data_IF_675389084413
#
_entry.id   IF_675389084413
#
_cell.length_a   1.000
_cell.length_b   1.000
_cell.length_c   1.000
_cell.angle_alpha   90.00
_cell.angle_beta   90.00
_cell.angle_gamma   90.00
#
_symmetry.space_group_name_H-M   'P 1'
#
loop_
_entity.id
_entity.type
_entity.pdbx_description
1 polymer ?
#
# COMPACT_ATOMS: atom_id res chain seq x y z
N UNK A 1 93.32 3.95 -5.31
CA UNK A 1 93.67 4.93 -5.67
C UNK A 1 92.18 5.68 -6.24
N UNK A 2 92.38 6.76 -5.66
CA UNK A 2 90.92 7.66 -5.29
C UNK A 2 89.29 6.95 -5.19
N UNK A 3 88.44 6.84 -4.48
CA UNK A 3 88.14 8.46 -3.20
C UNK A 3 86.59 7.98 -3.63
N UNK A 4 85.54 7.98 -2.60
CA UNK A 4 84.52 8.32 -2.05
C UNK A 4 83.54 9.33 -2.79
N UNK A 5 82.22 9.18 -3.20
CA UNK A 5 81.44 9.80 -2.63
C UNK A 5 80.00 9.47 -2.95
N UNK A 6 79.72 9.76 -1.41
CA UNK A 6 78.33 9.15 -1.19
C UNK A 6 76.80 10.02 -1.68
N UNK A 7 75.81 9.23 -1.84
CA UNK A 7 74.21 10.04 -2.22
C UNK A 7 73.48 9.57 -1.16
N UNK A 8 73.11 10.74 -0.64
CA UNK A 8 71.45 10.38 0.52
C UNK A 8 70.74 9.66 0.71
N UNK A 9 70.51 9.67 1.71
CA UNK A 9 68.92 8.85 2.12
C UNK A 9 67.43 9.84 1.75
N UNK A 10 66.57 9.29 1.24
CA UNK A 10 65.68 10.25 0.87
C UNK A 10 64.09 9.29 1.72
N UNK A 11 63.47 10.05 2.69
CA UNK A 11 63.05 9.56 3.55
C UNK A 11 61.54 9.27 2.90
N UNK A 12 60.48 8.87 2.46
CA UNK A 12 59.02 8.64 1.72
C UNK A 12 57.68 9.32 2.83
N UNK A 13 57.22 10.64 2.22
CA UNK A 13 56.32 10.96 3.14
C UNK A 13 55.28 10.52 1.94
N UNK A 14 54.06 9.93 2.34
CA UNK A 14 52.87 9.66 2.05
C UNK A 14 52.30 10.89 1.15
N UNK A 15 51.83 11.02 0.07
CA UNK A 15 50.69 12.11 -0.77
C UNK A 15 49.50 11.77 -0.37
N UNK A 16 48.91 12.78 0.35
CA UNK A 16 47.34 12.93 0.09
C UNK A 16 46.58 14.03 -1.15
N UNK A 17 46.18 12.91 -1.49
CA UNK A 17 45.51 13.45 -2.79
C UNK A 17 43.79 13.98 -2.52
N UNK A 18 43.67 14.84 -2.06
CA UNK A 18 42.24 15.65 -2.39
C UNK A 18 41.96 16.01 -3.48
N UNK A 19 40.96 15.22 -4.75
CA UNK A 19 40.33 15.80 -5.75
C UNK A 19 38.66 16.30 -5.22
N UNK A 20 38.89 17.59 -5.13
CA UNK A 20 37.73 18.31 -5.02
C UNK A 20 37.35 18.23 -6.79
N UNK A 21 36.15 17.64 -7.08
CA UNK A 21 35.63 17.61 -8.52
C UNK A 21 34.52 18.43 -7.72
N UNK A 22 34.53 20.09 -8.91
CA UNK A 22 33.49 20.68 -9.01
C UNK A 22 32.80 20.35 -10.31
N UNK A 23 31.73 19.79 -9.60
CA UNK A 23 30.70 19.28 -10.90
C UNK A 23 29.50 20.81 -10.70
N UNK A 24 29.54 21.73 -11.99
CA UNK A 24 28.48 22.79 -12.03
C UNK A 24 27.58 21.88 -12.55
N UNK A 25 26.03 21.81 -12.05
CA UNK A 25 24.93 20.84 -12.48
C UNK A 25 24.58 22.12 -13.04
N UNK A 26 24.16 21.80 -14.18
CA UNK A 26 23.20 22.27 -15.50
C UNK A 26 22.01 22.26 -15.14
N UNK A 27 21.25 22.76 -14.58
CA UNK A 27 19.76 22.37 -14.45
C UNK A 27 19.09 22.89 -15.63
N UNK A 28 18.75 21.34 -16.22
CA UNK A 28 18.18 21.54 -17.42
C UNK A 28 16.39 21.32 -16.59
N UNK A 29 15.74 22.70 -16.93
CA UNK A 29 14.32 22.19 -16.74
C UNK A 29 13.43 21.28 -17.59
N UNK A 30 13.15 20.10 -16.82
CA UNK A 30 12.74 19.03 -17.06
C UNK A 30 11.00 19.85 -16.57
N UNK A 31 10.25 19.77 -17.26
CA UNK A 31 8.69 20.08 -16.71
C UNK A 31 8.24 18.25 -16.40
N UNK A 32 8.58 17.86 -15.39
CA UNK A 32 7.77 16.87 -14.91
C UNK A 32 6.55 17.58 -14.21
N UNK A 33 5.74 17.48 -15.12
CA UNK A 33 4.32 17.51 -13.82
C UNK A 33 4.48 16.61 -13.03
N UNK A 34 4.30 17.67 -11.92
CA UNK A 34 4.40 16.98 -10.63
C UNK A 34 3.32 17.09 -10.07
N UNK A 35 1.93 15.91 -10.51
CA UNK A 35 1.07 15.57 -10.22
C UNK A 35 1.00 15.94 -8.59
N UNK A 36 0.32 16.53 -7.59
CA UNK A 36 -0.01 17.05 -6.79
C UNK A 36 0.37 15.97 -5.92
N UNK A 37 1.07 15.41 -4.99
CA UNK A 37 1.40 14.14 -4.05
C UNK A 37 -0.44 14.94 -3.38
N UNK A 38 -1.47 14.41 -3.94
CA UNK A 38 -3.20 14.59 -2.89
C UNK A 38 -2.85 14.51 -1.48
N UNK A 39 -2.36 15.12 -0.55
CA UNK A 39 -2.66 15.08 0.75
C UNK A 39 -3.68 15.05 0.74
N UNK A 40 -4.47 13.76 1.66
CA UNK A 40 -5.43 13.45 1.97
C UNK A 40 -5.99 14.60 3.20
N UNK A 41 -7.70 14.62 2.56
CA UNK A 41 -8.14 16.02 3.21
C UNK A 41 -8.38 16.22 4.79
N UNK A 42 -8.12 17.27 5.24
CA UNK A 42 -8.49 17.63 6.93
C UNK A 42 -9.74 16.96 7.25
N UNK A 43 -9.87 16.03 8.05
CA UNK A 43 -11.25 15.63 8.93
C UNK A 43 -11.69 16.49 9.95
N UNK A 44 -11.79 17.75 9.50
CA UNK A 44 -12.06 18.72 10.64
C UNK A 44 -13.33 18.62 10.94
N UNK A 45 -14.32 17.89 10.29
CA UNK A 45 -15.52 17.49 10.33
C UNK A 45 -15.45 17.06 11.35
N UNK A 46 -15.26 15.71 11.65
CA UNK A 46 -15.74 14.97 12.49
C UNK A 46 -14.99 15.36 14.04
N UNK A 47 -16.23 15.17 14.60
CA UNK A 47 -16.20 15.60 16.32
C UNK A 47 -16.00 14.19 16.97
N UNK A 48 -15.84 13.38 16.63
CA UNK A 48 -15.46 11.78 17.25
C UNK A 48 -15.01 10.61 16.34
N UNK A 49 -14.63 9.97 16.50
CA UNK A 49 -13.38 8.84 15.59
C UNK A 49 -14.71 8.16 15.29
N UNK A 50 -14.47 8.02 13.53
CA UNK A 50 -14.51 6.82 12.83
C UNK A 50 -13.96 5.58 12.62
N UNK A 51 -14.78 4.36 12.21
CA UNK A 51 -14.01 3.16 11.96
C UNK A 51 -14.46 3.09 10.60
N UNK A 52 -13.32 3.02 9.62
CA UNK A 52 -13.91 2.27 8.44
C UNK A 52 -12.59 1.09 8.04
N UNK A 53 -13.72 -0.11 7.99
CA UNK A 53 -13.31 -0.89 7.51
C UNK A 53 -13.26 -1.64 6.04
N UNK A 54 -11.65 -1.27 5.74
CA UNK A 54 -11.26 -1.35 4.27
C UNK A 54 -11.22 -2.70 4.04
N UNK A 55 -11.98 -3.49 3.33
CA UNK A 55 -11.88 -5.38 2.63
C UNK A 55 -10.86 -5.13 1.09
N UNK A 56 -9.63 -5.36 0.90
CA UNK A 56 -9.75 -5.72 -0.11
C UNK A 56 -9.54 -7.38 -0.86
N UNK A 57 -10.38 -8.27 -1.22
CA UNK A 57 -10.65 -9.46 -1.26
C UNK A 57 -8.98 -10.29 -2.00
N UNK A 58 -8.40 -11.40 -1.54
CA UNK A 58 -7.45 -11.90 -2.32
C UNK A 58 -6.03 -11.21 -2.41
N UNK A 59 -6.03 -10.21 -1.37
CA UNK A 59 -4.82 -9.22 -0.96
C UNK A 59 -4.51 -10.27 -0.37
N UNK A 60 -3.32 -10.84 -0.71
CA UNK A 60 -2.44 -12.28 0.27
C UNK A 60 -1.14 -11.42 0.98
N UNK A 61 -0.78 -11.33 2.18
CA UNK A 61 0.04 -11.63 2.67
C UNK A 61 1.71 -11.42 1.47
N UNK A 62 2.15 -10.45 1.77
CA UNK A 62 3.56 -10.04 0.52
C UNK A 62 3.14 -9.08 -0.80
N UNK A 63 1.84 -9.39 -0.86
CA UNK A 63 1.50 -8.37 -1.94
C UNK A 63 1.77 -6.79 -1.56
N UNK A 64 2.17 -6.41 -0.51
CA UNK A 64 2.20 -5.10 -0.23
C UNK A 64 3.74 -4.90 0.10
N UNK A 65 4.65 -6.22 -1.01
CA UNK A 65 5.96 -5.47 -0.87
C UNK A 65 6.09 -6.56 -2.40
N UNK A 66 4.98 -6.36 -3.40
CA UNK A 66 5.05 -6.95 -4.98
C UNK A 66 5.38 -5.44 -5.62
N UNK A 67 5.47 -4.85 -5.10
CA UNK A 67 5.69 -3.11 -6.01
C UNK A 67 6.11 -2.03 -5.17
N UNK A 68 6.07 -0.37 -5.54
CA UNK A 68 6.07 0.39 -4.93
C UNK A 68 4.41 1.01 -4.42
N UNK A 69 4.29 0.82 -2.73
CA UNK A 69 3.37 0.88 -2.44
C UNK A 69 3.01 1.59 -0.82
N UNK A 70 3.48 3.23 -1.66
CA UNK A 70 4.11 4.65 -0.30
C UNK A 70 2.45 4.83 0.60
N UNK A 71 1.78 4.37 0.48
CA UNK A 71 0.54 4.74 0.85
C UNK A 71 0.07 3.71 2.02
N UNK A 72 0.44 2.52 1.89
CA UNK A 72 0.72 0.88 2.29
C UNK A 72 1.36 1.01 3.41
N UNK A 73 2.65 1.43 3.08
CA UNK A 73 3.79 1.77 3.54
C UNK A 73 3.94 2.92 4.97
N UNK A 74 2.77 3.93 4.23
CA UNK A 74 2.90 4.92 5.10
C UNK A 74 2.03 4.07 6.57
N UNK A 75 0.62 3.65 6.12
CA UNK A 75 0.03 3.12 7.17
C UNK A 75 0.43 1.95 8.25
N UNK A 76 1.28 1.15 7.35
CA UNK A 76 2.44 0.06 7.92
C UNK A 76 3.11 0.89 9.30
N UNK A 77 4.08 1.87 8.63
CA UNK A 77 4.41 2.98 9.45
C UNK A 77 4.25 3.86 10.89
N UNK A 78 2.96 4.37 10.37
CA UNK A 78 2.40 4.87 11.06
C UNK A 78 1.07 4.08 11.58
N UNK A 79 1.22 3.18 11.91
CA UNK A 79 -0.11 2.45 12.37
C UNK A 79 0.50 0.83 13.27
N UNK A 80 -0.45 -0.20 12.85
CA UNK A 80 -0.02 -2.09 13.21
C UNK A 80 -0.42 -2.23 12.12
N UNK A 81 0.47 -3.59 12.42
CA UNK A 81 0.17 -4.83 11.05
C UNK A 81 0.63 -5.99 12.29
N UNK A 82 0.30 -6.92 11.17
CA UNK A 82 -0.17 -8.43 12.06
C UNK A 82 1.09 -8.83 11.04
N UNK A 83 2.47 -9.02 11.98
CA UNK A 83 3.99 -9.55 11.55
C UNK A 83 3.70 -10.75 10.41
N UNK A 84 2.73 -11.66 11.04
CA UNK A 84 3.12 -13.03 10.17
C UNK A 84 1.15 -13.16 8.91
N UNK A 85 0.74 -11.84 9.13
CA UNK A 85 -0.28 -11.97 8.49
C UNK A 85 -1.60 -12.31 9.29
N UNK A 86 -2.95 -11.95 7.81
CA UNK A 86 -4.19 -12.37 8.72
C UNK A 86 -4.38 -13.99 8.59
N UNK A 87 -4.66 -14.49 9.36
CA UNK A 87 -5.24 -15.65 9.20
C UNK A 87 -7.14 -16.50 9.02
N UNK A 88 -7.18 -16.71 7.51
CA UNK A 88 -8.43 -17.04 7.63
C UNK A 88 -9.08 -17.92 7.83
N UNK A 89 -10.13 -17.55 8.40
CA UNK A 89 -11.04 -18.92 8.99
C UNK A 89 -11.36 -19.99 7.38
N UNK A 90 -11.14 -21.13 7.69
CA UNK A 90 -11.86 -22.56 6.57
C UNK A 90 -13.64 -22.23 6.39
N UNK A 91 -13.66 -22.50 4.92
CA UNK A 91 -12.68 -22.14 3.91
C UNK A 91 -12.09 -21.30 3.75
N UNK A 92 -11.21 -20.82 3.29
CA UNK A 92 -10.74 -19.61 2.78
C UNK A 92 -11.47 -19.02 1.35
N UNK A 93 -12.45 -18.85 1.71
CA UNK A 93 -13.26 -18.79 0.58
C UNK A 93 -13.71 -16.57 0.51
N UNK A 94 -14.25 -16.16 0.15
CA UNK A 94 -14.63 -14.62 0.07
C UNK A 94 -15.74 -14.50 1.05
N UNK A 95 -17.18 -15.21 0.98
CA UNK A 95 -18.21 -14.50 2.07
C UNK A 95 -18.27 -15.09 3.05
N UNK A 96 -17.21 -16.64 3.58
CA UNK A 96 -17.31 -17.21 4.72
C UNK A 96 -16.32 -16.00 5.71
N UNK A 97 -15.19 -15.88 5.15
CA UNK A 97 -14.35 -14.75 5.88
C UNK A 97 -14.50 -13.64 6.33
N UNK A 98 -15.07 -12.54 5.07
CA UNK A 98 -15.94 -11.52 5.57
C UNK A 98 -16.90 -11.84 6.26
N UNK A 99 -18.05 -12.70 6.15
CA UNK A 99 -18.74 -12.68 7.44
C UNK A 99 -18.00 -12.99 9.06
N UNK A 100 -17.16 -13.64 8.60
CA UNK A 100 -16.54 -13.91 9.93
C UNK A 100 -15.63 -12.77 11.06
N UNK A 101 -15.05 -11.91 9.89
CA UNK A 101 -14.87 -10.76 10.13
C UNK A 101 -15.74 -9.26 10.87
N UNK A 102 -16.74 -9.46 10.82
CA UNK A 102 -17.85 -8.75 10.78
C UNK A 102 -18.92 -8.85 12.27
N UNK A 103 -18.51 -10.36 12.50
CA UNK A 103 -19.28 -11.20 13.14
C UNK A 103 -18.90 -12.40 14.50
N UNK A 104 -17.42 -12.16 14.45
CA UNK A 104 -16.45 -12.93 15.06
C UNK A 104 -17.05 -14.52 15.41
N UNK A 105 -17.54 -14.70 14.17
CA UNK A 105 -17.38 -16.23 14.42
C UNK A 105 -16.87 -17.09 13.55
N UNK A 106 -16.65 -18.70 13.85
CA UNK A 106 -16.38 -19.35 12.33
C UNK A 106 -17.81 -19.91 11.74
N UNK A 107 -17.65 -19.79 10.37
CA UNK A 107 -17.87 -20.52 9.16
C UNK A 107 -19.05 -21.84 9.87
N UNK A 108 -18.90 -22.60 10.62
CA UNK A 108 -19.21 -23.67 11.34
C UNK A 108 -20.41 -22.99 12.25
N UNK A 109 -20.92 -21.96 12.68
CA UNK A 109 -21.49 -21.00 13.27
C UNK A 109 -22.56 -20.22 12.85
N UNK A 110 -21.57 -19.18 11.83
CA UNK A 110 -22.71 -18.02 11.23
C UNK A 110 -23.71 -18.81 10.04
N UNK A 111 -22.82 -19.90 9.41
CA UNK A 111 -23.90 -20.45 8.78
C UNK A 111 -23.39 -20.87 6.69
N UNK A 112 -22.59 -19.39 6.99
CA UNK A 112 -22.04 -19.25 5.34
C UNK A 112 -21.01 -19.61 5.26
N UNK A 113 -20.67 -20.90 4.38
CA UNK A 113 -19.85 -22.18 4.14
C UNK A 113 -19.09 -21.69 2.40
N UNK A 114 -19.52 -21.03 1.85
CA UNK A 114 -19.13 -20.91 0.52
C UNK A 114 -19.64 -19.45 -0.17
N UNK A 115 -19.26 -19.34 -1.22
CA UNK A 115 -19.68 -18.05 -2.14
C UNK A 115 -20.22 -18.20 -3.02
N UNK A 116 -21.05 -19.47 -3.40
CA UNK A 116 -22.21 -19.40 -4.57
C UNK A 116 -23.48 -18.55 -3.43
N UNK A 117 -23.53 -17.76 -4.20
CA UNK A 117 -25.17 -17.11 -3.65
C UNK A 117 -25.93 -16.89 -4.96
N UNK A 118 -27.27 -16.99 -5.26
CA UNK A 118 -27.51 -16.55 -6.55
C UNK A 118 -28.08 -15.05 -6.36
N UNK A 119 -27.34 -14.10 -7.13
CA UNK A 119 -27.63 -13.02 -7.04
C UNK A 119 -27.82 -12.48 -8.50
N UNK A 120 -28.83 -11.48 -9.10
CA UNK A 120 -29.04 -10.92 -10.41
C UNK A 120 -28.54 -9.65 -10.79
N UNK A 121 -27.92 -8.87 -10.08
CA UNK A 121 -27.29 -7.62 -10.02
C UNK A 121 -26.07 -7.35 -9.39
N UNK A 122 -25.56 -6.68 -10.38
CA UNK A 122 -23.60 -6.09 -10.37
C UNK A 122 -23.87 -4.98 -10.05
N UNK A 123 -22.75 -4.22 -9.46
CA UNK A 123 -22.86 -2.64 -8.92
C UNK A 123 -21.48 -2.14 -9.59
N UNK A 124 -21.16 -1.47 -10.03
CA UNK A 124 -19.24 -0.62 -10.31
C UNK A 124 -18.71 -0.24 -9.39
N UNK A 125 -17.33 -0.20 -9.18
CA UNK A 125 -16.65 -0.07 -8.17
C UNK A 125 -16.42 1.29 -7.56
N UNK A 126 -16.79 2.46 -8.67
CA UNK A 126 -16.57 3.70 -8.52
C UNK A 126 -17.69 4.43 -7.48
N UNK A 127 -19.06 3.69 -8.16
CA UNK A 127 -20.13 3.82 -7.62
C UNK A 127 -20.15 3.50 -5.80
N UNK A 128 -19.42 2.74 -5.80
CA UNK A 128 -19.20 2.12 -4.22
C UNK A 128 -18.22 2.79 -3.40
N UNK A 129 -17.26 3.38 -4.30
CA UNK A 129 -16.51 4.51 -3.59
C UNK A 129 -17.05 6.20 -3.40
N UNK A 130 -17.64 6.10 -4.59
CA UNK A 130 -18.61 7.72 -4.27
C UNK A 130 -19.77 7.82 -3.35
N UNK A 131 -20.10 6.37 -3.24
CA UNK A 131 -21.08 6.55 -1.79
C UNK A 131 -20.43 6.41 -0.80
N UNK A 132 -19.30 6.01 -0.63
CA UNK A 132 -18.82 6.29 0.69
C UNK A 132 -17.73 7.30 1.18
N UNK A 133 -17.66 8.03 0.07
CA UNK A 133 -17.39 9.69 -0.17
C UNK A 133 -18.63 10.42 0.60
N UNK A 134 -19.83 9.72 -0.62
CA UNK A 134 -20.91 11.12 -0.35
C UNK A 134 -21.15 11.03 1.27
N UNK A 135 -20.82 10.27 1.85
CA UNK A 135 -21.61 9.69 3.14
C UNK A 135 -21.06 10.67 4.33
N UNK A 136 -19.80 11.00 4.34
CA UNK A 136 -18.94 12.00 4.47
C UNK A 136 -19.41 13.64 4.42
N UNK A 137 -20.42 14.03 3.50
CA UNK A 137 -20.89 15.13 2.94
C UNK A 137 -22.18 15.63 4.04
N UNK A 138 -22.92 14.22 4.02
CA UNK A 138 -24.18 14.49 5.26
C UNK A 138 -24.00 15.05 6.39
N UNK A 139 -24.98 15.85 7.05
CA UNK A 139 -25.22 16.19 8.18
C UNK A 139 -24.44 15.75 9.47
N UNK A 140 -23.34 16.56 10.81
CA UNK A 140 -22.86 15.63 11.01
C UNK A 140 -23.51 14.24 12.19
N UNK A 141 -24.91 14.89 12.39
CA UNK A 141 -25.57 14.08 12.78
C UNK A 141 -25.83 12.51 11.98
N UNK A 142 -26.22 12.41 10.74
CA UNK A 142 -26.06 11.46 9.73
C UNK A 142 -24.74 10.42 9.15
N UNK A 143 -23.77 11.06 9.44
CA UNK A 143 -22.80 10.45 9.32
C UNK A 143 -22.56 9.28 9.58
N UNK A 144 -22.55 8.12 8.95
CA UNK A 144 -22.33 6.83 9.66
C UNK A 144 -21.10 6.56 10.28
N UNK A 145 -21.25 5.93 11.48
CA UNK A 145 -19.91 5.91 12.87
C UNK A 145 -19.37 4.38 12.25
N UNK A 146 -19.80 3.56 11.51
CA UNK A 146 -19.32 2.33 10.62
C UNK A 146 -19.72 2.02 9.82
N UNK A 147 -18.59 1.87 8.18
CA UNK A 147 -18.81 1.82 6.93
C UNK A 147 -17.85 0.64 6.55
N UNK A 148 -18.62 -0.69 5.81
CA UNK A 148 -17.89 -1.60 4.79
C UNK A 148 -17.49 -1.01 3.78
N UNK A 149 -16.56 -1.10 2.91
CA UNK A 149 -15.82 -1.33 1.73
C UNK A 149 -14.99 -2.14 1.37
N UNK A 150 -15.72 -2.93 0.30
CA UNK A 150 -15.34 -4.32 -0.48
C UNK A 150 -15.03 -4.16 -1.78
N UNK A 151 -14.10 -4.76 -2.10
CA UNK A 151 -13.55 -4.87 -3.59
C UNK A 151 -13.17 -6.23 -4.00
N UNK A 152 -13.74 -6.74 -4.75
CA UNK A 152 -13.50 -8.15 -5.95
C UNK A 152 -12.03 -8.51 -5.86
N UNK A 153 -10.99 -7.44 -6.45
CA UNK A 153 -9.60 -7.36 -6.77
C UNK A 153 -8.94 -7.12 -5.68
N UNK A 154 -7.62 -8.22 -5.25
CA UNK A 154 -7.43 -8.82 -6.72
C UNK A 154 -7.85 -10.12 -6.95
N UNK A 155 -8.50 -10.53 -6.46
CA UNK A 155 -8.63 -12.14 -6.11
C UNK A 155 -8.70 -12.45 -7.90
N UNK A 156 -9.89 -11.64 -7.87
CA UNK A 156 -10.20 -12.40 -9.67
C UNK A 156 -9.35 -12.24 -10.88
N UNK A 157 -8.24 -11.21 -10.75
CA UNK A 157 -7.35 -11.62 -11.32
C UNK A 157 -6.03 -12.19 -11.00
N UNK A 158 -5.86 -12.30 -9.48
CA UNK A 158 -5.43 -13.92 -9.24
C UNK A 158 -5.54 -15.37 -9.57
N UNK A 159 -6.86 -15.20 -9.55
CA UNK A 159 -7.90 -16.40 -10.23
C UNK A 159 -7.70 -16.70 -11.92
N UNK A 160 -7.94 -15.59 -12.40
CA UNK A 160 -7.58 -15.83 -13.98
C UNK A 160 -5.70 -16.09 -14.57
N UNK A 161 -4.91 -15.60 -13.44
CA UNK A 161 -3.37 -15.40 -14.58
C UNK A 161 -2.76 -16.23 -13.42
N UNK A 162 -3.08 -16.54 -11.68
CA UNK A 162 -2.29 -16.80 -10.75
C UNK A 162 -1.69 -15.20 -10.11
N UNK A 163 -1.16 -15.82 -8.50
CA UNK A 163 -0.73 -15.15 -7.98
C UNK A 163 0.69 -14.38 -8.02
N UNK A 164 1.40 -14.76 -9.05
CA UNK A 164 2.52 -14.38 -9.42
C UNK A 164 3.22 -13.60 -10.56
N UNK A 165 1.73 -13.64 -11.55
CA UNK A 165 1.07 -12.53 -12.51
C UNK A 165 1.39 -11.10 -13.05
N UNK A 166 2.18 -10.64 -13.25
CA UNK A 166 2.20 -8.84 -13.40
C UNK A 166 1.30 -8.76 -13.72
N UNK A 167 0.20 -8.97 -14.24
CA UNK A 167 -1.14 -8.12 -13.77
C UNK A 167 -1.53 -8.07 -12.30
N UNK A 168 -1.02 -8.93 -11.96
CA UNK A 168 -1.64 -8.75 -10.18
C UNK A 168 -0.65 -7.49 -9.68
N UNK A 169 0.56 -7.44 -10.08
CA UNK A 169 1.07 -6.36 -9.57
C UNK A 169 0.90 -4.95 -10.21
N UNK A 170 -0.04 -5.24 -10.88
CA UNK A 170 -0.85 -3.91 -11.67
C UNK A 170 -1.72 -3.59 -10.49
N UNK A 171 -2.75 -4.67 -10.57
CA UNK A 171 -3.90 -4.56 -9.49
C UNK A 171 -3.81 -4.05 -8.07
N UNK A 172 -2.41 -4.24 -7.70
CA UNK A 172 -1.95 -3.91 -6.39
C UNK A 172 -1.79 -2.29 -6.41
N UNK A 173 -1.30 -1.87 -7.58
CA UNK A 173 -0.58 -1.03 -7.87
C UNK A 173 -2.18 0.14 -7.69
N UNK A 174 -2.87 -0.21 -8.45
CA UNK A 174 -4.15 0.34 -8.44
C UNK A 174 -4.83 0.40 -6.96
N UNK A 175 -5.44 -0.50 -6.28
CA UNK A 175 -5.65 -0.41 -5.04
C UNK A 175 -4.59 0.52 -4.12
N UNK A 176 -3.12 0.46 -4.26
CA UNK A 176 -2.86 1.22 -3.22
C UNK A 176 -2.92 2.75 -3.34
N UNK A 177 -2.93 3.38 -5.12
CA UNK A 177 -3.65 4.38 -5.31
C UNK A 177 -5.19 4.97 -5.13
N UNK A 178 -6.13 4.37 -4.57
CA UNK A 178 -7.26 4.12 -4.12
C UNK A 178 -6.90 4.58 -2.41
N UNK A 179 -6.11 4.36 -2.08
CA UNK A 179 -5.76 4.45 -0.32
C UNK A 179 -5.67 5.74 0.15
N UNK A 180 -5.21 6.43 -1.45
CA UNK A 180 -4.39 8.12 -1.77
C UNK A 180 -5.73 9.00 -0.62
N UNK A 181 -6.75 8.87 -0.60
CA UNK A 181 -7.94 9.37 0.26
C UNK A 181 -8.46 9.36 1.61
N UNK A 182 -8.06 7.98 2.40
CA UNK A 182 -7.99 7.77 3.23
C UNK A 182 -7.31 8.19 4.29
#
# INVERSE_FOLDING_TARGET
MFRSQTKPSTTIVPLFFVLLFSSSITSTNHHHSTTALQIARPLSKLTHPVVILISSNGFRFGYQFKTSTPNIHRLIKNGTEAETGFIPVYPTLTFPNHYSIAVGLYSAYHGIINNQFIDPIAVPFEERVDTILHYFDLPNEEIPVFMTLYFEDPDHQGHQFGPDDPHVTEVVSNIHGLIVGV
#
